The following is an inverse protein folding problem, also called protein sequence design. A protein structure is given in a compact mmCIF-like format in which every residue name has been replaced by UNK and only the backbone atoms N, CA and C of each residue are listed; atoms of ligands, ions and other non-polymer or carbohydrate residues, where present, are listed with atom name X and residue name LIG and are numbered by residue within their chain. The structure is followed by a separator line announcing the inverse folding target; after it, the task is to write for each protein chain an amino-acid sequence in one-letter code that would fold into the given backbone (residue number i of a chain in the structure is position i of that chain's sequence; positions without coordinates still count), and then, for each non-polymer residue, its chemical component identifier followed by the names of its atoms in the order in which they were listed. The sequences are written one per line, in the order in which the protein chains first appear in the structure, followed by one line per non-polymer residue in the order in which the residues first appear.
data_IF_427846176528
#
_entry.id   IF_427846176528
#
_cell.length_a   1.000
_cell.length_b   1.000
_cell.length_c   1.000
_cell.angle_alpha   90.00
_cell.angle_beta   90.00
_cell.angle_gamma   90.00
#
_symmetry.space_group_name_H-M   'P 1'
#
loop_
_entity.id
_entity.type
_entity.pdbx_description
1 polymer ?
#
# COMPACT_ATOMS: atom_id res chain seq x y z
N UNK A 1 26.96 13.22 -10.24
CA UNK A 1 26.81 11.92 -9.50
C UNK A 1 25.31 11.97 -9.37
N UNK A 2 24.28 11.18 -10.52
CA UNK A 2 23.36 10.94 -9.63
C UNK A 2 22.90 9.70 -8.29
N UNK A 3 22.28 10.54 -7.44
CA UNK A 3 22.03 9.42 -6.26
C UNK A 3 21.91 8.04 -5.86
N UNK A 4 21.02 7.60 -7.59
CA UNK A 4 20.47 6.52 -7.75
C UNK A 4 20.58 6.26 -9.30
N UNK A 5 20.89 5.06 -10.08
CA UNK A 5 21.35 4.72 -11.00
C UNK A 5 19.78 4.19 -11.72
N UNK A 6 18.91 3.61 -10.85
CA UNK A 6 17.49 3.18 -11.58
C UNK A 6 16.51 3.65 -10.49
N UNK A 7 15.42 3.63 -11.43
CA UNK A 7 14.26 4.36 -10.54
C UNK A 7 13.01 3.76 -10.89
N UNK A 8 12.47 2.45 -10.13
CA UNK A 8 11.08 1.89 -10.46
C UNK A 8 10.16 2.46 -9.77
N UNK A 9 9.33 2.66 -10.80
CA UNK A 9 7.69 3.10 -9.60
C UNK A 9 6.41 2.39 -10.16
N UNK A 10 5.81 2.00 -9.24
CA UNK A 10 4.91 0.77 -9.32
C UNK A 10 3.77 1.37 -8.87
N UNK A 11 2.77 1.42 -10.09
CA UNK A 11 1.56 1.72 -10.08
C UNK A 11 0.32 0.62 -9.66
N UNK A 12 0.20 0.88 -8.22
CA UNK A 12 -0.67 -0.86 -7.57
C UNK A 12 -2.07 -0.73 -8.42
N UNK A 13 -2.78 -2.14 -8.01
CA UNK A 13 -3.87 -2.16 -8.48
C UNK A 13 -4.81 -2.84 -7.14
N UNK A 14 -5.40 -3.32 -6.07
CA UNK A 14 -5.83 -3.78 -5.41
C UNK A 14 -6.98 -5.09 -6.02
N UNK A 15 -6.69 -4.93 -7.13
CA UNK A 15 -7.27 -6.40 -7.71
C UNK A 15 -6.63 -7.75 -7.99
N UNK A 16 -7.28 -8.98 -7.68
CA UNK A 16 -6.72 -9.97 -7.77
C UNK A 16 -6.07 -10.54 -9.04
N UNK A 17 -6.87 -10.93 -9.63
CA UNK A 17 -5.87 -10.97 -10.99
C UNK A 17 -6.74 -10.27 -12.19
N UNK A 18 -5.85 -9.67 -13.27
CA UNK A 18 -6.21 -8.85 -14.64
C UNK A 18 -6.20 -9.33 -15.66
N UNK A 19 -5.94 -10.73 -15.74
CA UNK A 19 -6.16 -11.51 -16.80
C UNK A 19 -4.67 -11.57 -18.09
N UNK A 20 -4.55 -12.06 -18.90
CA UNK A 20 -3.46 -12.10 -19.74
C UNK A 20 -3.32 -11.09 -20.51
N UNK A 21 -4.02 -10.32 -20.71
CA UNK A 21 -4.02 -8.51 -21.62
C UNK A 21 -3.52 -7.52 -20.82
N UNK A 22 -3.03 -6.89 -21.14
CA UNK A 22 -2.78 -5.48 -20.16
C UNK A 22 -4.03 -4.64 -20.36
N UNK A 23 -3.88 -4.20 -19.33
CA UNK A 23 -5.65 -3.23 -18.91
C UNK A 23 -5.23 -2.16 -18.11
N UNK A 24 -5.94 -0.71 -18.33
CA UNK A 24 -5.57 0.27 -17.52
C UNK A 24 -5.77 -0.12 -15.52
N UNK A 25 -6.72 -1.01 -15.29
CA UNK A 25 -7.16 -1.12 -13.54
C UNK A 25 -6.03 -2.47 -12.91
N UNK A 26 -4.97 -2.31 -13.68
CA UNK A 26 -3.95 -3.62 -13.28
C UNK A 26 -2.29 -2.88 -12.45
N UNK A 27 -1.51 -3.74 -12.37
CA UNK A 27 -0.35 -3.44 -12.04
C UNK A 27 0.47 -3.15 -12.82
N UNK A 28 1.00 -1.98 -12.72
CA UNK A 28 2.12 -1.78 -13.58
C UNK A 28 3.52 -1.14 -12.93
N UNK A 29 4.39 -1.91 -13.96
CA UNK A 29 6.24 -1.08 -13.52
C UNK A 29 6.44 -0.62 -14.47
N UNK A 30 6.85 1.17 -14.22
CA UNK A 30 7.71 1.61 -15.03
C UNK A 30 9.27 1.77 -14.39
N UNK A 31 10.05 1.65 -15.16
CA UNK A 31 11.35 1.11 -14.70
C UNK A 31 12.35 2.66 -15.65
N UNK A 32 13.40 3.14 -15.14
CA UNK A 32 14.09 4.13 -15.79
C UNK A 32 15.67 3.98 -15.32
N UNK A 33 16.44 3.59 -16.12
CA UNK A 33 18.05 2.97 -15.71
C UNK A 33 18.85 3.76 -16.39
N UNK A 34 20.14 4.22 -15.69
CA UNK A 34 20.86 5.75 -16.80
C UNK A 34 20.53 6.75 -17.53
N UNK A 35 19.38 7.01 -16.90
CA UNK A 35 18.64 8.06 -18.03
C UNK A 35 17.65 7.51 -19.22
N UNK A 36 17.58 6.03 -19.20
CA UNK A 36 16.81 5.35 -20.22
C UNK A 36 15.78 4.87 -19.63
N UNK A 37 14.75 4.79 -20.10
CA UNK A 37 13.09 4.38 -19.99
C UNK A 37 12.89 2.98 -20.43
N UNK A 38 12.53 2.11 -19.76
CA UNK A 38 12.21 0.97 -20.01
C UNK A 38 10.89 0.96 -20.59
N UNK A 39 10.42 -0.19 -21.68
CA UNK A 39 9.23 -0.30 -21.39
C UNK A 39 8.35 -0.44 -19.85
N UNK A 40 7.24 -0.04 -20.11
CA UNK A 40 6.50 -0.54 -19.03
C UNK A 40 6.12 -2.26 -18.65
N UNK A 41 6.17 -2.58 -17.87
CA UNK A 41 5.83 -3.92 -17.61
C UNK A 41 4.40 -4.02 -17.14
N UNK A 42 3.75 -4.91 -17.75
CA UNK A 42 2.26 -5.15 -16.83
C UNK A 42 1.97 -6.60 -16.23
N UNK A 43 1.77 -6.32 -14.93
CA UNK A 43 1.93 -7.52 -13.58
C UNK A 43 0.23 -7.28 -13.30
N UNK A 44 -0.53 -8.63 -14.01
CA UNK A 44 -1.73 -9.28 -13.97
C UNK A 44 -2.09 -9.24 -12.68
N UNK A 45 -0.81 -9.58 -11.43
CA UNK A 45 -1.38 -10.24 -10.07
C UNK A 45 -0.54 -9.55 -9.27
N UNK A 46 -0.65 -9.49 -7.81
CA UNK A 46 0.47 -9.30 -6.96
C UNK A 46 1.96 -9.81 -6.68
N UNK A 47 1.14 -11.41 -6.93
CA UNK A 47 2.70 -12.69 -7.14
C UNK A 47 3.75 -11.99 -8.54
N UNK A 48 3.17 -11.48 -9.27
CA UNK A 48 4.13 -11.24 -10.85
C UNK A 48 4.60 -10.01 -10.11
N UNK A 49 4.13 -8.72 -9.65
CA UNK A 49 4.62 -8.17 -8.85
C UNK A 49 5.47 -7.94 -7.85
N UNK A 50 5.57 -9.05 -7.05
CA UNK A 50 6.65 -9.38 -6.34
C UNK A 50 7.70 -9.97 -6.87
N UNK A 51 7.48 -10.88 -7.74
CA UNK A 51 8.64 -11.47 -8.34
C UNK A 51 9.12 -10.89 -9.16
N UNK A 52 8.84 -9.80 -9.95
CA UNK A 52 9.57 -8.56 -10.96
C UNK A 52 10.08 -8.04 -10.03
N UNK A 53 9.90 -7.12 -8.85
CA UNK A 53 10.15 -6.30 -7.93
C UNK A 53 11.62 -7.27 -7.12
N UNK A 54 11.55 -8.59 -6.91
CA UNK A 54 12.49 -9.14 -6.61
C UNK A 54 13.50 -9.49 -7.75
N UNK A 55 13.01 -9.95 -8.35
CA UNK A 55 14.42 -9.85 -9.62
C UNK A 55 14.77 -8.39 -10.41
N UNK A 56 14.32 -7.47 -9.47
CA UNK A 56 15.07 -6.11 -10.04
C UNK A 56 16.01 -5.68 -9.16
N UNK A 57 15.37 -6.16 -8.31
CA UNK A 57 16.41 -5.91 -6.47
C UNK A 57 17.43 -6.35 -6.78
N UNK A 58 17.38 -7.99 -7.14
CA UNK A 58 18.42 -8.94 -7.15
C UNK A 58 19.49 -8.46 -8.25
N UNK A 59 18.83 -8.27 -9.53
CA UNK A 59 19.90 -7.43 -10.83
C UNK A 59 20.59 -6.18 -10.53
N UNK A 60 20.25 -5.07 -9.37
CA UNK A 60 20.40 -4.13 -9.25
C UNK A 60 21.79 -4.28 -8.28
N UNK A 61 21.43 -4.77 -7.59
CA UNK A 61 22.58 -5.34 -6.36
C UNK A 61 23.94 -6.31 -6.96
N UNK A 62 23.34 -6.65 -8.12
CA UNK A 62 24.34 -7.65 -8.82
C UNK A 62 25.09 -6.97 -9.93
N UNK A 63 24.68 -5.96 -9.68
CA UNK A 63 25.15 -4.84 -10.95
C UNK A 63 25.84 -3.88 -10.12
N UNK A 64 25.90 -4.07 -8.96
CA UNK A 64 26.56 -2.77 -7.85
C UNK A 64 25.65 -1.26 -8.12
N UNK A 65 24.31 -1.14 -8.38
CA UNK A 65 23.99 -0.01 -8.39
C UNK A 65 22.65 0.28 -7.57
N UNK A 66 22.59 1.57 -7.77
CA UNK A 66 21.55 2.38 -6.30
C UNK A 66 20.00 1.74 -6.84
N UNK A 67 19.03 1.25 -6.26
CA UNK A 67 17.88 1.58 -6.74
C UNK A 67 16.97 2.47 -6.02
N UNK A 68 15.89 2.94 -6.60
CA UNK A 68 14.80 3.74 -6.01
C UNK A 68 13.96 3.21 -6.40
N UNK A 69 12.80 2.65 -5.48
CA UNK A 69 11.72 2.25 -5.43
C UNK A 69 10.50 2.45 -4.99
N UNK A 70 9.31 3.14 -5.93
CA UNK A 70 8.10 4.25 -5.34
C UNK A 70 7.14 3.26 -5.95
N UNK A 71 6.37 3.46 -4.82
CA UNK A 71 4.93 2.93 -5.12
C UNK A 71 4.02 3.99 -4.59
N UNK A 72 2.48 3.64 -5.11
CA UNK A 72 1.95 4.95 -5.09
C UNK A 72 1.16 4.84 -3.91
N UNK A 73 1.20 3.80 -2.84
CA UNK A 73 0.19 3.33 -1.61
C UNK A 73 1.33 4.10 -0.46
N UNK A 74 0.84 4.07 0.58
CA UNK A 74 1.02 5.26 2.01
C UNK A 74 2.55 3.43 2.82
N UNK A 75 3.51 4.23 2.84
CA UNK A 75 4.05 2.91 3.60
C UNK A 75 4.46 2.95 5.44
N UNK A 76 2.94 3.89 5.72
CA UNK A 76 3.10 4.40 6.73
C UNK A 76 1.45 5.29 7.20
N UNK A 77 1.25 5.16 8.29
CA UNK A 77 0.14 6.02 9.09
C UNK A 77 0.95 7.53 9.93
N UNK A 78 -0.23 7.94 9.79
CA UNK A 78 -0.32 9.92 10.98
C UNK A 78 0.71 9.18 12.20
N UNK A 79 1.27 10.08 12.48
CA UNK A 79 1.80 10.06 14.03
C UNK A 79 0.95 9.47 15.10
N UNK A 80 1.25 8.83 15.68
CA UNK A 80 0.18 8.22 16.98
C UNK A 80 -0.36 7.30 16.94
N UNK A 81 -0.85 6.62 15.41
CA UNK A 81 -1.35 5.17 14.90
C UNK A 81 -0.57 4.42 15.09
N UNK A 82 1.17 3.88 15.19
CA UNK A 82 1.49 2.88 15.56
C UNK A 82 1.21 2.49 16.99
N UNK A 83 0.98 3.72 17.96
CA UNK A 83 1.08 3.94 19.18
C UNK A 83 -0.14 3.06 19.62
N UNK A 84 -1.50 3.96 18.78
CA UNK A 84 -2.70 3.05 19.30
C UNK A 84 -2.85 1.46 18.64
N UNK A 85 -2.00 1.32 17.55
CA UNK A 85 -2.72 0.04 17.37
C UNK A 85 -1.56 -0.99 18.29
N UNK A 86 -0.40 -0.90 18.09
CA UNK A 86 0.96 -1.68 19.02
C UNK A 86 1.09 -1.05 19.94
N UNK A 87 1.05 -0.50 20.67
CA UNK A 87 1.39 -0.26 21.90
C UNK A 87 2.80 1.11 22.00
N UNK A 88 3.15 1.13 21.01
CA UNK A 88 4.76 1.53 20.50
C UNK A 88 4.51 2.40 19.72
N UNK A 89 5.65 3.68 19.69
CA UNK A 89 5.90 4.60 18.37
C UNK A 89 6.93 4.21 17.39
N UNK A 90 7.10 2.89 17.20
CA UNK A 90 7.51 2.30 16.21
C UNK A 90 6.69 2.66 14.99
N UNK A 91 6.85 2.75 13.92
CA UNK A 91 6.16 2.74 12.45
C UNK A 91 6.43 1.33 11.94
N UNK A 92 7.96 0.19 12.19
CA UNK A 92 8.01 -1.16 12.21
C UNK A 92 7.12 -1.58 12.64
N UNK A 93 7.02 -1.63 13.79
CA UNK A 93 5.78 -2.56 14.59
C UNK A 93 4.65 -2.62 14.16
N UNK A 94 4.27 -1.66 13.47
CA UNK A 94 2.60 -1.78 12.66
C UNK A 94 3.02 -3.40 11.18
N UNK A 95 4.00 -2.62 10.99
CA UNK A 95 4.35 -3.49 9.22
C UNK A 95 4.77 -5.01 10.14
N UNK A 96 5.20 -5.54 11.01
CA UNK A 96 5.64 -6.20 12.01
C UNK A 96 4.28 -6.91 12.60
N UNK A 97 3.19 -6.18 13.18
CA UNK A 97 1.85 -6.71 13.72
C UNK A 97 1.12 -7.30 12.00
N UNK A 98 1.09 -6.55 11.10
CA UNK A 98 0.18 -6.98 9.61
C UNK A 98 1.04 -8.02 9.22
N UNK A 99 1.95 -8.99 9.15
CA UNK A 99 2.46 -10.03 9.14
C UNK A 99 2.11 -10.98 9.91
N UNK A 100 2.11 -10.41 11.04
CA UNK A 100 1.30 -11.78 11.69
C UNK A 100 -0.35 -11.86 11.23
N UNK A 101 -0.98 -10.81 11.06
CA UNK A 101 -2.75 -11.03 10.88
C UNK A 101 -2.99 -11.09 9.51
N UNK A 102 -1.98 -10.59 8.54
CA UNK A 102 -2.68 -10.33 7.02
C UNK A 102 -2.10 -11.46 6.57
N UNK A 103 -3.36 -12.09 5.60
CA UNK A 103 -3.63 -13.23 5.06
C UNK A 103 -3.91 -12.85 3.52
N UNK A 104 -2.91 -13.21 2.40
CA UNK A 104 -3.06 -12.97 1.19
C UNK A 104 -3.12 -14.39 0.19
N UNK A 105 -3.63 -14.39 -0.72
CA UNK A 105 -4.23 -15.62 -1.53
C UNK A 105 -4.17 -15.24 -2.73
N UNK A 106 -4.47 -15.87 -4.08
CA UNK A 106 -4.78 -14.86 -5.66
C UNK A 106 -6.10 -15.02 -5.40
N UNK A 107 -6.68 -15.28 -4.97
CA UNK A 107 -8.63 -15.47 -4.54
C UNK A 107 -8.71 -14.59 -4.00
N UNK A 108 -7.67 -13.18 -2.82
CA UNK A 108 -8.35 -12.50 -2.03
C UNK A 108 -7.34 -12.15 -0.99
N UNK A 109 -7.28 -11.69 -0.45
CA UNK A 109 -6.95 -11.09 1.01
C UNK A 109 -7.96 -10.23 2.19
N UNK A 110 -7.49 -10.53 3.59
CA UNK A 110 -8.27 -10.58 4.58
C UNK A 110 -8.47 -8.90 4.78
N UNK A 111 -7.64 -7.91 4.35
CA UNK A 111 -7.49 -6.39 4.29
C UNK A 111 -8.38 -5.59 5.18
N UNK A 112 -9.65 -6.18 4.16
CA UNK A 112 -10.94 -5.48 4.80
C UNK A 112 -11.35 -5.66 6.79
N UNK A 113 -10.87 -6.48 6.90
CA UNK A 113 -11.54 -7.90 8.17
C UNK A 113 -10.24 -7.22 9.33
N UNK A 114 -9.21 -7.00 8.82
CA UNK A 114 -8.18 -6.35 9.47
C UNK A 114 -8.13 -4.92 9.76
N UNK A 115 -8.87 -4.28 8.59
CA UNK A 115 -9.11 -2.76 8.90
C UNK A 115 -10.57 -2.34 10.14
N UNK A 116 -11.06 -3.53 9.74
CA UNK A 116 -12.34 -3.33 10.99
C UNK A 116 -12.06 -3.62 11.96
N UNK A 117 -11.06 -4.92 12.37
CA UNK A 117 -10.29 -5.21 13.68
C UNK A 117 -9.23 -3.83 14.07
N UNK A 118 -8.77 -2.71 13.59
CA UNK A 118 -7.50 -2.17 14.34
C UNK A 118 -9.18 -0.64 14.36
N UNK A 119 -10.05 -0.53 13.30
CA UNK A 119 -11.35 0.26 13.81
C UNK A 119 -11.84 0.29 15.14
N UNK A 120 -11.88 -0.89 15.72
CA UNK A 120 -12.33 -1.32 17.02
C UNK A 120 -10.85 -1.31 18.49
N UNK A 121 -9.80 -1.13 17.69
CA UNK A 121 -8.66 -0.54 18.74
C UNK A 121 -8.59 0.92 18.88
N UNK A 122 -9.58 1.82 18.54
CA UNK A 122 -9.38 3.62 18.46
C UNK A 122 -10.74 3.54 18.32
N UNK A 123 -10.89 5.10 19.10
CA UNK A 123 -12.34 5.60 19.94
C UNK A 123 -13.11 5.89 18.74
N UNK A 124 -14.37 6.09 19.09
CA UNK A 124 -15.41 6.61 18.25
C UNK A 124 -15.61 5.17 16.89
N UNK A 125 -15.88 6.22 15.74
CA UNK A 125 -16.00 5.40 14.23
C UNK A 125 -14.25 5.94 13.89
N UNK A 126 -13.51 4.04 14.22
CA UNK A 126 -12.50 4.41 13.74
C UNK A 126 -11.89 4.41 12.39
N UNK A 127 -10.08 4.55 12.63
CA UNK A 127 -9.80 5.69 11.26
C UNK A 127 -9.88 5.35 9.76
N UNK A 128 -10.43 3.73 9.49
CA UNK A 128 -10.12 2.97 8.45
C UNK A 128 -11.76 3.10 8.03
N UNK A 129 -12.32 3.16 6.61
CA UNK A 129 -13.19 3.27 6.01
C UNK A 129 -13.25 2.24 4.45
N UNK A 130 -14.52 2.27 3.76
CA UNK A 130 -14.70 1.56 2.54
C UNK A 130 -14.56 0.60 2.60
N UNK A 131 -15.52 -0.54 3.27
CA UNK A 131 -15.80 -1.72 3.05
C UNK A 131 -16.45 -2.36 1.45
N UNK A 132 -15.59 -2.35 0.68
CA UNK A 132 -15.69 -3.05 -0.97
C UNK A 132 -16.39 -4.09 -0.66
N UNK A 133 -16.55 -4.96 -0.07
CA UNK A 133 -17.19 -6.20 0.12
C UNK A 133 -18.66 -6.38 0.01
N UNK A 134 -19.35 -7.68 -0.10
CA UNK A 134 -20.70 -7.84 -0.68
C UNK A 134 -21.07 -7.67 0.89
N UNK A 135 -20.62 -8.52 1.81
CA UNK A 135 -20.53 -8.41 3.03
C UNK A 135 -20.67 -7.57 4.19
N UNK A 136 -21.13 -7.30 4.99
CA UNK A 136 -20.56 -6.00 6.10
C UNK A 136 -19.56 -6.54 6.84
N UNK A 137 -18.50 -5.97 6.92
CA UNK A 137 -18.05 -6.17 7.67
C UNK A 137 -17.71 -5.29 9.26
N UNK A 138 -17.75 -5.52 10.30
CA UNK A 138 -17.83 -5.28 11.73
C UNK A 138 -17.06 -4.11 12.10
N UNK A 139 -17.42 -2.88 12.60
CA UNK A 139 -16.05 -1.80 12.56
C UNK A 139 -15.56 -1.02 11.17
N UNK A 140 -16.28 -1.57 9.83
CA UNK A 140 -15.86 -1.02 9.32
C UNK A 140 -16.78 -0.42 8.01
N UNK A 141 -16.89 0.66 7.72
CA UNK A 141 -18.08 1.64 7.25
C UNK A 141 -17.65 1.38 5.92
N UNK A 142 -18.86 1.80 4.99
CA UNK A 142 -19.16 1.34 3.68
C UNK A 142 -18.93 3.34 3.08
N UNK A 143 -18.81 4.12 3.65
CA UNK A 143 -18.81 5.69 3.42
C UNK A 143 -17.64 5.72 4.80
N UNK A 144 -17.51 7.27 4.14
CA UNK A 144 -17.07 7.91 4.97
C UNK A 144 -17.65 8.68 6.45
N UNK A 145 -17.90 7.73 7.03
CA UNK A 145 -18.30 8.31 8.69
C UNK A 145 -17.89 8.36 10.15
N UNK A 146 -16.41 8.29 10.28
CA UNK A 146 -15.37 7.98 10.63
C UNK A 146 -15.40 9.47 11.71
N UNK A 147 -15.22 9.53 12.78
CA UNK A 147 -15.47 10.94 13.77
C UNK A 147 -15.00 9.92 15.12
N UNK A 148 -14.53 10.97 15.91
CA UNK A 148 -13.98 10.35 17.19
C UNK A 148 -12.65 9.64 17.71
N UNK A 149 -12.11 8.73 16.54
CA UNK A 149 -10.91 8.60 16.46
C UNK A 149 -9.52 8.68 16.95
N UNK A 150 -9.73 9.97 16.89
CA UNK A 150 -8.10 11.01 17.59
C UNK A 150 -7.08 10.95 16.03
N UNK A 151 -7.34 10.52 15.15
CA UNK A 151 -6.07 10.31 14.19
C UNK A 151 -6.09 11.65 12.94
N UNK A 152 -5.40 11.72 13.00
CA UNK A 152 -4.99 12.81 11.76
C UNK A 152 -5.41 12.54 10.35
N UNK A 153 -6.20 13.52 9.65
CA UNK A 153 -6.30 13.30 7.61
C UNK A 153 -5.22 12.93 7.16
N UNK A 154 -4.08 13.32 7.97
CA UNK A 154 -2.80 13.44 7.09
C UNK A 154 -1.48 13.30 7.37
N UNK A 155 -0.52 12.63 6.57
CA UNK A 155 0.78 12.56 7.12
C UNK A 155 1.25 13.92 6.56
N UNK A 156 2.65 14.50 7.33
CA UNK A 156 3.52 15.05 6.41
C UNK A 156 3.94 14.98 4.98
N UNK A 157 3.86 13.87 4.35
CA UNK A 157 3.84 13.27 3.09
C UNK A 157 2.84 13.78 2.28
N UNK A 158 1.57 13.53 2.31
CA UNK A 158 0.31 14.46 1.82
C UNK A 158 0.29 16.01 1.75
N UNK A 159 0.68 16.57 2.94
CA UNK A 159 0.74 17.96 3.08
C UNK A 159 1.70 18.51 1.68
N UNK A 160 2.92 18.23 1.49
CA UNK A 160 3.68 17.89 0.57
C UNK A 160 3.78 17.48 -1.04
N UNK A 161 2.19 16.86 -1.43
CA UNK A 161 1.18 16.15 -2.62
C UNK A 161 0.16 16.44 -2.26
N UNK A 162 -0.36 18.00 -3.26
CA UNK A 162 -1.49 18.58 -3.06
C UNK A 162 -2.48 17.24 -3.97
N UNK A 163 -3.36 17.01 -3.66
CA UNK A 163 -4.45 15.89 -4.70
C UNK A 163 -4.30 14.44 -4.00
N UNK A 164 -2.87 13.64 -3.23
CA UNK A 164 -2.63 12.54 -2.52
C UNK A 164 -4.40 12.25 -2.02
N UNK A 165 -4.78 10.77 -1.54
CA UNK A 165 -5.52 10.45 -0.68
C UNK A 165 -5.29 10.36 0.51
N UNK A 166 -5.94 10.25 1.34
CA UNK A 166 -5.59 9.87 2.66
C UNK A 166 -5.59 8.55 2.73
N UNK A 167 -4.16 7.88 3.77
CA UNK A 167 -4.53 6.66 3.64
C UNK A 167 -5.58 5.95 4.65
N UNK A 168 -6.51 5.86 4.61
CA UNK A 168 -8.23 5.91 5.52
C UNK A 168 -8.92 5.08 4.26
N UNK A 169 -8.64 5.05 3.47
CA UNK A 169 -9.61 4.32 2.77
C UNK A 169 -8.80 3.01 2.33
N UNK A 170 -9.34 1.76 2.44
CA UNK A 170 -9.24 0.73 2.55
C UNK A 170 -9.38 -0.32 0.84
N UNK A 171 -9.94 0.28 0.06
CA UNK A 171 -10.19 -0.34 -1.48
C UNK A 171 -9.95 0.88 -2.24
N UNK A 172 -9.45 2.09 -2.04
CA UNK A 172 -8.94 3.26 -3.03
C UNK A 172 -7.62 2.57 -3.70
N UNK A 173 -6.96 1.30 -3.48
CA UNK A 173 -5.37 0.84 -4.17
C UNK A 173 -6.01 -0.39 -4.77
#
# INVERSE_FOLDING_TARGET
MNRFDTFAMLDWSGGNDTGPRPCRDAIWLGVTRDGVDEAPMYLRNRAEAEAALMALIAAELAAGRRLLIGVDFPFGFPAGFARGLTGCDNPFAVWDWLETVIEDAPGGNNRFDVAGEINGRFPGVGPFWFNGLKREIDGLPRKDTRAGHGMAEKRAAEARAPGAFTCWQVGGF
#
